data_IF_843080277992
#
_entry.id   IF_843080277992
#
_cell.length_a   1.000
_cell.length_b   1.000
_cell.length_c   1.000
_cell.angle_alpha   90.00
_cell.angle_beta   90.00
_cell.angle_gamma   90.00
#
_symmetry.space_group_name_H-M   'P 1'
#
loop_
_entity.id
_entity.type
_entity.pdbx_description
1 polymer ?
#
# COMPACT_ATOMS: atom_id res chain seq x y z
N UNK A 1 32.74 2.36 5.66
CA UNK A 1 32.19 3.90 6.84
C UNK A 1 31.64 4.86 5.89
N UNK A 2 30.46 5.25 5.52
CA UNK A 2 30.43 6.40 5.13
C UNK A 2 30.22 7.31 5.90
N UNK A 3 30.96 8.45 5.61
CA UNK A 3 31.10 10.04 6.08
C UNK A 3 29.88 10.59 6.14
N UNK A 4 29.47 11.23 7.49
CA UNK A 4 27.89 11.62 7.59
C UNK A 4 28.11 13.11 6.79
N UNK A 5 27.09 12.86 6.48
CA UNK A 5 26.16 14.86 6.24
C UNK A 5 26.49 15.35 7.06
N UNK A 6 27.14 16.76 7.76
CA UNK A 6 27.66 17.65 8.71
C UNK A 6 26.45 17.48 9.78
N UNK A 7 26.94 17.10 11.21
CA UNK A 7 25.46 17.57 12.34
C UNK A 7 24.01 16.44 12.85
N UNK A 8 23.99 15.93 11.62
CA UNK A 8 22.90 15.24 11.60
C UNK A 8 22.91 13.77 12.09
N UNK A 9 21.88 13.79 13.10
CA UNK A 9 21.72 11.84 13.86
C UNK A 9 21.15 10.72 12.85
N UNK A 10 22.19 10.15 12.28
CA UNK A 10 22.05 8.83 11.20
C UNK A 10 20.96 8.17 11.57
N UNK A 11 19.96 8.40 10.03
CA UNK A 11 18.88 7.01 10.58
C UNK A 11 19.10 5.55 10.62
N UNK A 12 18.54 5.39 11.72
CA UNK A 12 18.23 3.84 12.01
C UNK A 12 16.96 3.60 11.20
N UNK A 13 17.12 2.33 11.03
CA UNK A 13 15.97 1.12 10.56
C UNK A 13 15.06 0.83 12.03
N UNK A 14 13.46 1.29 12.31
CA UNK A 14 13.39 0.68 12.99
C UNK A 14 12.60 -0.49 13.10
N UNK A 15 11.97 -1.06 13.95
CA UNK A 15 11.33 -2.52 14.00
C UNK A 15 9.52 -1.26 13.50
N UNK A 16 8.92 -1.87 12.72
CA UNK A 16 7.36 -1.49 12.76
C UNK A 16 6.73 -3.11 12.00
N UNK A 17 5.40 -3.07 13.03
CA UNK A 17 4.74 -4.30 12.77
C UNK A 17 4.16 -3.75 11.38
N UNK A 18 4.02 -5.16 9.94
CA UNK A 18 3.94 -5.12 9.14
C UNK A 18 1.91 -4.97 9.08
N UNK A 19 1.69 -3.79 8.22
CA UNK A 19 0.06 -3.51 8.32
C UNK A 19 -0.79 -4.38 6.92
N UNK A 20 0.21 -4.53 5.91
CA UNK A 20 -0.46 -5.36 4.86
C UNK A 20 0.54 -6.01 3.98
N UNK A 21 0.33 -7.12 3.57
CA UNK A 21 0.89 -7.44 2.09
C UNK A 21 1.46 -7.01 1.16
N UNK A 22 2.18 -6.41 0.66
CA UNK A 22 2.29 -5.33 -0.04
C UNK A 22 4.02 -6.18 -1.12
N UNK A 23 3.12 -5.83 -2.63
CA UNK A 23 4.30 -6.36 -3.54
C UNK A 23 5.22 -5.26 -3.68
N UNK A 24 6.19 -5.80 -4.10
CA UNK A 24 7.57 -4.67 -4.17
C UNK A 24 7.82 -3.86 -2.72
N UNK A 25 7.86 -4.43 -1.66
CA UNK A 25 8.17 -4.00 -0.43
C UNK A 25 9.44 -4.05 -0.15
N UNK A 26 10.01 -2.71 0.08
CA UNK A 26 11.93 -2.35 0.45
C UNK A 26 11.88 -2.77 1.70
N UNK A 27 10.95 -3.60 2.94
CA UNK A 27 11.14 -3.86 4.15
C UNK A 27 12.17 -4.47 4.18
N UNK A 28 12.72 -5.52 3.65
CA UNK A 28 14.04 -6.25 3.63
C UNK A 28 15.77 -5.78 3.41
N UNK A 29 15.47 -4.81 2.28
CA UNK A 29 16.79 -3.91 1.91
C UNK A 29 16.23 -2.31 2.81
N UNK A 30 15.34 -2.24 3.72
CA UNK A 30 15.59 -1.01 4.48
C UNK A 30 16.61 -0.36 4.88
N UNK A 31 17.44 -1.01 5.27
CA UNK A 31 18.74 -0.73 5.90
C UNK A 31 19.92 0.08 4.87
N UNK A 32 19.50 -0.44 3.62
CA UNK A 32 20.04 -0.20 2.53
C UNK A 32 19.69 1.21 2.20
N UNK A 33 18.29 0.96 2.00
CA UNK A 33 17.72 2.35 1.52
C UNK A 33 17.80 3.59 2.79
N UNK A 34 17.71 3.69 3.32
CA UNK A 34 18.64 4.51 4.64
C UNK A 34 20.00 4.92 4.65
N UNK A 35 20.78 3.74 4.26
CA UNK A 35 22.19 4.62 3.89
C UNK A 35 22.48 5.56 2.74
N UNK A 36 21.54 4.92 1.66
CA UNK A 36 21.33 6.36 0.40
C UNK A 36 20.86 7.50 0.81
N UNK A 37 19.82 7.79 1.52
CA UNK A 37 18.98 8.75 2.55
C UNK A 37 19.92 9.39 2.89
N UNK A 38 20.80 9.11 3.64
CA UNK A 38 21.57 9.14 5.03
C UNK A 38 22.69 9.78 4.21
N UNK A 39 23.00 9.50 3.24
CA UNK A 39 24.19 9.85 2.48
C UNK A 39 23.84 11.26 1.50
N UNK A 40 22.25 11.83 1.23
CA UNK A 40 22.41 13.42 0.46
C UNK A 40 21.60 13.85 1.35
N UNK A 41 20.89 13.30 2.33
CA UNK A 41 20.19 13.92 3.02
C UNK A 41 20.19 15.43 3.89
N UNK A 42 19.58 16.41 3.99
CA UNK A 42 19.99 17.30 4.67
C UNK A 42 19.25 17.40 6.13
N UNK A 43 18.77 18.48 6.85
CA UNK A 43 17.23 19.04 7.91
C UNK A 43 16.26 19.20 7.48
N UNK A 44 16.08 19.29 6.19
CA UNK A 44 14.86 18.98 5.68
C UNK A 44 13.74 17.79 5.72
N UNK A 45 12.42 17.64 5.35
CA UNK A 45 11.72 16.49 5.35
C UNK A 45 12.06 15.81 4.14
N UNK A 46 11.86 14.16 4.39
CA UNK A 46 12.11 13.48 3.82
C UNK A 46 10.66 13.03 2.93
N UNK A 47 10.18 13.35 1.32
CA UNK A 47 9.67 13.15 0.55
C UNK A 47 9.55 11.43 -0.11
N UNK A 48 8.24 10.31 0.84
CA UNK A 48 8.04 9.20 0.10
C UNK A 48 7.64 9.31 -0.83
N UNK A 49 7.73 9.26 -2.28
CA UNK A 49 7.40 9.91 -3.35
C UNK A 49 5.79 9.20 -3.91
N UNK A 50 6.60 7.63 -3.93
CA UNK A 50 5.77 5.90 -3.71
C UNK A 50 5.20 5.59 -2.40
N UNK A 51 4.71 5.72 -1.85
CA UNK A 51 5.08 4.95 -0.35
C UNK A 51 4.39 3.80 -0.23
N UNK A 52 3.45 3.40 -1.19
CA UNK A 52 2.80 2.01 -0.92
C UNK A 52 2.18 1.51 0.62
N UNK A 53 3.28 0.73 1.04
CA UNK A 53 2.68 0.09 2.26
C UNK A 53 3.05 1.20 3.22
N UNK A 54 3.85 2.25 2.95
CA UNK A 54 4.05 3.26 4.53
C UNK A 54 5.59 2.61 5.21
N UNK A 55 6.25 1.94 4.16
CA UNK A 55 7.47 0.73 5.16
C UNK A 55 8.63 1.60 5.50
N UNK A 56 9.01 2.71 4.73
CA UNK A 56 9.91 4.03 5.46
C UNK A 56 9.04 4.68 6.10
N UNK A 57 7.86 5.00 6.42
CA UNK A 57 7.04 5.94 7.63
C UNK A 57 7.44 5.45 8.65
N UNK A 58 7.05 3.97 8.44
CA UNK A 58 7.97 2.76 9.80
C UNK A 58 8.77 2.84 10.49
N UNK A 59 10.16 2.43 9.45
CA UNK A 59 10.89 2.87 9.48
C UNK A 59 12.02 3.97 9.91
N UNK A 60 11.77 4.90 9.35
CA UNK A 60 11.83 6.59 9.85
C UNK A 60 11.52 6.50 11.36
N UNK A 61 10.27 6.66 11.44
CA UNK A 61 9.25 7.01 12.39
C UNK A 61 9.61 8.47 13.22
N UNK A 62 9.76 8.55 13.92
CA UNK A 62 9.81 9.96 14.40
C UNK A 62 11.37 10.49 14.32
N UNK A 63 12.49 10.08 13.71
CA UNK A 63 13.47 10.27 13.71
C UNK A 63 14.13 11.63 12.74
N UNK A 64 12.79 11.98 11.80
CA UNK A 64 12.87 12.86 10.63
C UNK A 64 11.45 13.02 10.39
N UNK A 65 11.21 14.35 9.91
CA UNK A 65 9.86 14.28 9.16
C UNK A 65 9.84 13.69 7.88
N UNK A 66 8.86 12.95 7.67
CA UNK A 66 8.81 12.59 6.49
C UNK A 66 7.15 12.62 5.68
N UNK A 67 7.27 13.19 4.69
CA UNK A 67 5.95 13.00 3.68
C UNK A 67 5.86 11.96 2.68
N UNK A 68 4.61 11.34 3.11
CA UNK A 68 4.38 9.59 2.08
C UNK A 68 3.04 10.37 1.28
N UNK A 69 3.93 10.35 0.28
CA UNK A 69 2.80 10.43 -1.16
C UNK A 69 2.35 8.93 -1.84
N UNK A 70 1.38 8.64 -2.46
CA UNK A 70 1.03 7.84 -3.56
C UNK A 70 -0.32 8.25 -4.03
N UNK A 71 -0.32 7.49 -5.45
CA UNK A 71 -1.36 8.21 -5.79
C UNK A 71 -2.70 7.50 -5.37
N UNK A 72 -2.71 6.80 -4.74
CA UNK A 72 -3.53 5.28 -3.99
C UNK A 72 -4.06 6.08 -2.18
N UNK A 73 -5.25 6.64 -1.97
CA UNK A 73 -5.42 7.32 -0.82
C UNK A 73 -5.04 6.14 0.28
N UNK A 74 -5.76 5.25 0.17
CA UNK A 74 -4.99 4.03 1.05
C UNK A 74 -3.32 3.46 1.50
N UNK A 75 -2.44 4.33 0.77
CA UNK A 75 -1.05 4.41 1.45
C UNK A 75 -0.85 5.75 2.19
N UNK A 76 -1.53 6.63 1.97
CA UNK A 76 -1.58 7.57 3.46
C UNK A 76 -2.16 7.24 4.98
N UNK A 77 -2.88 6.69 4.81
CA UNK A 77 -3.53 5.88 5.80
C UNK A 77 -2.45 4.82 6.69
N UNK A 78 -1.86 4.33 5.67
CA UNK A 78 -1.15 3.18 6.78
C UNK A 78 0.03 4.04 6.72
N UNK A 79 1.05 4.96 6.43
CA UNK A 79 1.98 5.76 6.37
C UNK A 79 1.46 6.63 8.00
N UNK A 80 0.11 6.78 8.06
CA UNK A 80 -0.33 7.58 9.10
C UNK A 80 -0.63 6.95 10.20
N UNK A 81 -0.84 5.56 9.92
CA UNK A 81 -0.68 4.31 11.27
C UNK A 81 0.62 4.63 12.15
N UNK A 82 1.67 4.45 11.17
CA UNK A 82 2.91 4.85 12.00
C UNK A 82 3.36 6.07 12.51
N UNK A 83 3.06 7.48 11.85
CA UNK A 83 4.09 8.64 12.25
C UNK A 83 3.10 9.58 12.46
N UNK A 84 1.23 9.00 12.35
CA UNK A 84 0.27 10.16 13.78
C UNK A 84 -0.58 9.60 13.97
N UNK A 85 -0.85 8.35 14.12
CA UNK A 85 -1.28 7.76 15.38
C UNK A 85 -0.60 7.66 16.24
N UNK A 86 -1.80 7.92 17.33
CA UNK A 86 -1.23 7.90 19.08
C UNK A 86 -2.66 7.52 19.89
N UNK A 87 -2.66 6.95 20.90
CA UNK A 87 -3.56 6.31 21.68
C UNK A 87 -4.01 8.06 22.71
N UNK A 88 -5.43 8.15 23.10
CA UNK A 88 -5.46 9.26 23.96
C UNK A 88 -6.81 8.49 24.82
N UNK A 89 -7.37 9.13 25.58
CA UNK A 89 -8.52 8.46 26.78
C UNK A 89 -9.80 8.09 25.89
N UNK A 90 -9.87 8.66 24.44
CA UNK A 90 -11.09 7.92 23.93
C UNK A 90 -10.83 7.24 22.78
N UNK A 91 -9.28 6.39 22.96
CA UNK A 91 -9.27 5.27 22.09
C UNK A 91 -9.86 3.99 22.53
N UNK A 92 -10.61 3.45 21.80
CA UNK A 92 -11.76 2.77 21.83
C UNK A 92 -10.64 1.33 22.05
N UNK A 93 -11.13 -0.06 22.60
CA UNK A 93 -10.82 -1.19 22.84
C UNK A 93 -11.00 -1.58 21.46
N UNK A 94 -10.63 -3.02 21.05
CA UNK A 94 -10.84 -3.96 20.23
C UNK A 94 -12.05 -3.83 19.71
N UNK A 95 -12.74 -4.94 21.08
CA UNK A 95 -13.82 -5.51 21.79
C UNK A 95 -15.02 -4.49 21.40
N UNK A 96 -14.66 -3.18 21.70
CA UNK A 96 -15.34 -2.32 21.68
C UNK A 96 -15.91 -2.02 19.80
N UNK A 97 -14.72 -1.66 19.17
CA UNK A 97 -15.45 -1.66 17.78
C UNK A 97 -16.25 -2.83 17.42
N UNK A 98 -15.28 -4.08 17.79
CA UNK A 98 -16.36 -5.25 17.33
C UNK A 98 -17.62 -5.09 17.84
N UNK A 99 -18.38 -4.99 19.14
CA UNK A 99 -19.38 -4.78 19.68
C UNK A 99 -19.98 -3.78 18.52
N UNK A 100 -19.56 -2.90 18.67
CA UNK A 100 -20.45 -1.96 17.79
C UNK A 100 -21.01 -2.52 16.10
N UNK A 101 -20.17 -3.05 15.68
CA UNK A 101 -20.01 -3.18 13.77
C UNK A 101 -20.92 -4.55 13.87
N UNK A 102 -21.04 -5.79 15.24
CA UNK A 102 -22.11 -6.63 15.87
C UNK A 102 -23.53 -6.19 15.85
N UNK A 103 -24.13 -4.67 16.50
CA UNK A 103 -24.73 -4.49 17.04
C UNK A 103 -25.40 -3.87 15.33
N UNK A 104 -24.71 -3.31 14.80
CA UNK A 104 -25.16 -3.03 13.22
C UNK A 104 -25.60 -3.99 12.21
N UNK A 105 -24.86 -5.45 12.70
CA UNK A 105 -25.25 -6.34 11.70
C UNK A 105 -26.44 -7.06 12.16
N UNK A 106 -26.72 -6.83 13.64
CA UNK A 106 -28.13 -7.60 14.34
C UNK A 106 -29.00 -6.35 13.60
N UNK A 107 -29.18 -5.44 13.60
CA UNK A 107 -29.97 -4.85 12.79
C UNK A 107 -30.46 -4.81 10.96
N UNK A 108 -28.97 -5.49 10.52
CA UNK A 108 -29.54 -5.49 8.92
C UNK A 108 -30.20 -7.10 9.01
N UNK A 109 -31.01 -6.92 7.84
CA UNK A 109 -31.71 -8.23 6.88
C UNK A 109 -30.48 -8.91 6.27
N UNK A 110 -30.61 -9.67 6.50
CA UNK A 110 -29.01 -10.69 5.72
C UNK A 110 -29.78 -11.39 4.70
N UNK A 111 -29.00 -11.06 3.24
CA UNK A 111 -30.15 -11.53 2.17
C UNK A 111 -29.09 -12.90 1.46
N UNK A 112 -28.43 -13.62 2.25
CA UNK A 112 -27.72 -14.84 2.01
C UNK A 112 -27.15 -15.30 3.42
N UNK A 113 -27.07 -16.46 3.52
CA UNK A 113 -26.49 -17.42 5.09
C UNK A 113 -25.81 -18.61 3.81
N UNK A 114 -24.37 -18.81 4.55
CA UNK A 114 -23.56 -19.55 3.27
C UNK A 114 -22.99 -20.49 5.07
N UNK A 115 -22.93 -21.38 5.40
CA UNK A 115 -22.41 -22.38 6.36
C UNK A 115 -21.47 -22.83 5.60
N UNK A 116 -20.71 -22.42 5.86
CA UNK A 116 -18.74 -23.06 5.08
C UNK A 116 -18.10 -24.17 6.02
N UNK A 117 -19.17 -24.03 7.29
CA UNK A 117 -18.48 -25.12 8.39
C UNK A 117 -19.05 -26.56 7.94
N UNK A 118 -20.67 -26.57 7.00
CA UNK A 118 -20.94 -27.90 6.57
C UNK A 118 -19.78 -28.42 5.61
N UNK A 119 -20.06 -30.07 5.61
CA UNK A 119 -19.72 -30.41 4.54
C UNK A 119 -20.15 -30.76 2.97
N UNK A 120 -19.37 -29.37 2.23
CA UNK A 120 -20.22 -29.00 0.90
C UNK A 120 -19.29 -29.77 -0.82
N UNK A 121 -20.01 -30.43 -1.19
CA UNK A 121 -19.40 -30.70 -2.58
C UNK A 121 -19.22 -29.79 -3.21
N UNK A 122 -18.19 -29.30 -3.69
CA UNK A 122 -17.40 -27.98 -4.76
C UNK A 122 -18.42 -27.73 -5.81
N UNK A 123 -19.22 -28.58 -6.20
CA UNK A 123 -20.10 -27.74 -7.26
C UNK A 123 -21.07 -27.28 -6.70
N UNK A 124 -21.54 -27.54 -5.28
CA UNK A 124 -22.62 -26.85 -4.32
C UNK A 124 -21.90 -25.61 -3.82
N UNK A 125 -20.92 -26.04 -3.69
CA UNK A 125 -19.91 -24.48 -3.00
C UNK A 125 -19.49 -23.55 -4.47
N UNK A 126 -19.62 -23.61 -5.76
CA UNK A 126 -19.30 -23.06 -6.71
C UNK A 126 -20.72 -21.96 -7.05
N UNK A 127 -22.11 -22.98 -6.88
CA UNK A 127 -23.41 -22.39 -6.70
C UNK A 127 -23.62 -20.76 -5.39
N UNK A 128 -22.79 -21.32 -4.50
CA UNK A 128 -23.25 -20.20 -3.75
C UNK A 128 -22.34 -18.68 -3.69
N UNK A 129 -20.96 -18.97 -4.21
CA UNK A 129 -19.96 -18.09 -4.73
C UNK A 129 -20.83 -17.30 -6.00
N UNK A 130 -21.44 -18.10 -6.84
CA UNK A 130 -22.20 -17.14 -7.94
C UNK A 130 -23.51 -16.66 -7.58
N UNK A 131 -24.08 -17.13 -6.28
CA UNK A 131 -25.44 -16.74 -5.67
C UNK A 131 -24.68 -15.26 -5.18
N UNK A 132 -24.04 -15.34 -4.33
CA UNK A 132 -23.29 -13.84 -4.04
C UNK A 132 -22.75 -13.13 -4.65
N UNK A 133 -21.94 -13.19 -5.84
CA UNK A 133 -21.75 -12.69 -7.33
C UNK A 133 -22.66 -11.81 -7.84
N UNK A 134 -24.16 -12.23 -7.49
CA UNK A 134 -25.32 -11.92 -8.13
C UNK A 134 -25.74 -10.58 -7.31
N UNK A 135 -25.41 -10.57 -5.97
CA UNK A 135 -25.24 -9.38 -4.93
C UNK A 135 -25.53 -8.15 -5.41
N UNK A 136 -24.41 -7.64 -6.62
CA UNK A 136 -24.25 -6.74 -7.34
C UNK A 136 -25.49 -6.22 -8.20
N UNK A 137 -26.30 -7.02 -8.73
CA UNK A 137 -27.43 -6.36 -9.11
C UNK A 137 -28.75 -6.13 -8.54
N UNK A 138 -28.35 -6.07 -7.06
CA UNK A 138 -29.43 -6.24 -5.63
C UNK A 138 -29.18 -4.63 -4.91
N UNK A 139 -30.51 -4.67 -4.47
CA UNK A 139 -30.54 -2.87 -3.81
C UNK A 139 -30.13 -3.56 -2.44
N UNK A 140 -30.02 -2.31 -1.39
CA UNK A 140 -29.54 -2.68 -0.34
C UNK A 140 -30.44 -1.39 0.32
N UNK A 141 -31.05 -1.50 1.70
CA UNK A 141 -31.24 -0.69 2.29
C UNK A 141 -31.02 0.37 3.13
N UNK A 142 -29.50 0.17 3.49
CA UNK A 142 -28.49 0.28 4.59
C UNK A 142 -27.52 1.11 3.41
N UNK A 143 -26.93 2.17 4.10
CA UNK A 143 -25.98 2.87 3.65
C UNK A 143 -24.51 2.10 3.22
N UNK A 144 -24.24 1.51 4.22
CA UNK A 144 -22.85 1.07 4.32
C UNK A 144 -23.28 -0.84 3.96
N UNK A 145 -23.01 -0.74 2.51
CA UNK A 145 -22.79 -2.16 2.18
C UNK A 145 -22.22 -2.27 0.69
N UNK A 146 -21.01 -1.78 0.06
CA UNK A 146 -20.56 -1.66 -0.75
C UNK A 146 -19.73 -2.58 -1.16
N UNK A 147 -18.79 -3.25 0.10
CA UNK A 147 -18.37 -4.84 -0.56
C UNK A 147 -19.16 -5.90 -0.41
N UNK A 148 -20.19 -5.52 0.54
CA UNK A 148 -21.41 -6.78 0.58
C UNK A 148 -22.00 -6.81 -0.83
N UNK A 149 -22.35 -5.43 -1.75
CA UNK A 149 -22.82 -5.66 -3.10
C UNK A 149 -21.95 -6.12 -3.94
N UNK A 150 -20.44 -5.34 -4.02
CA UNK A 150 -19.71 -5.35 -4.91
C UNK A 150 -18.46 -6.78 -5.16
N UNK A 151 -18.26 -7.00 -4.31
CA UNK A 151 -17.24 -7.85 -3.60
C UNK A 151 -17.54 -9.32 -2.97
N UNK A 152 -18.88 -9.73 -2.66
CA UNK A 152 -19.65 -10.79 -2.32
C UNK A 152 -19.36 -12.32 -3.05
N UNK A 153 -18.79 -13.47 -2.35
CA UNK A 153 -18.23 -14.58 -3.62
C UNK A 153 -17.13 -13.94 -4.03
N UNK A 154 -16.08 -13.18 -3.87
CA UNK A 154 -15.22 -12.82 -5.26
C UNK A 154 -13.97 -13.41 -3.96
N UNK A 155 -12.83 -12.37 -3.27
CA UNK A 155 -12.19 -12.55 -2.37
C UNK A 155 -12.69 -12.66 -0.97
N UNK A 156 -13.77 -12.51 -0.96
CA UNK A 156 -14.51 -12.60 0.16
C UNK A 156 -15.88 -13.32 0.46
N UNK A 157 -16.38 -13.71 1.41
CA UNK A 157 -18.29 -14.30 1.24
C UNK A 157 -18.64 -13.09 1.54
N UNK A 158 -19.76 -13.30 1.50
CA UNK A 158 -21.13 -12.35 2.24
C UNK A 158 -20.82 -11.68 3.31
N UNK A 159 -20.98 -12.62 3.89
CA UNK A 159 -20.73 -12.66 5.39
C UNK A 159 -19.88 -12.00 5.91
N UNK A 160 -18.05 -12.11 5.27
CA UNK A 160 -17.03 -11.35 5.81
C UNK A 160 -17.29 -9.85 4.53
N UNK A 161 -17.97 -9.55 3.66
CA UNK A 161 -18.10 -8.51 2.90
C UNK A 161 -19.07 -7.66 4.32
N UNK A 162 -20.27 -8.58 4.40
CA UNK A 162 -20.92 -7.61 5.83
C UNK A 162 -20.08 -6.99 6.86
N UNK A 163 -19.51 -7.92 7.35
CA UNK A 163 -18.20 -7.04 8.50
C UNK A 163 -17.19 -6.04 8.34
N UNK A 164 -16.70 -6.55 6.72
CA UNK A 164 -16.01 -5.04 6.42
C UNK A 164 -16.76 -4.02 6.08
N UNK A 165 -17.91 -3.78 5.90
CA UNK A 165 -19.00 -2.50 5.83
C UNK A 165 -19.53 -1.97 7.30
N UNK A 166 -19.64 -2.85 7.83
CA UNK A 166 -19.85 -2.85 9.64
C UNK A 166 -18.43 -2.34 10.26
N UNK A 167 -17.72 -2.90 10.07
CA UNK A 167 -16.01 -1.96 10.35
C UNK A 167 -15.86 -0.88 9.59
N UNK A 168 -16.35 -0.78 8.55
CA UNK A 168 -15.54 0.50 8.01
C UNK A 168 -16.59 1.20 8.25
N UNK A 169 -18.24 1.41 8.37
CA UNK A 169 -18.63 2.25 9.30
C UNK A 169 -18.33 2.48 10.29
N UNK A 170 -18.31 1.79 11.63
CA UNK A 170 -17.77 2.21 12.81
C UNK A 170 -16.51 3.08 12.59
N UNK A 171 -15.60 2.60 11.67
CA UNK A 171 -14.04 3.60 11.87
C UNK A 171 -14.20 4.75 10.92
N UNK A 172 -15.57 5.13 10.64
CA UNK A 172 -16.39 6.64 10.40
C UNK A 172 -16.64 7.49 10.94
N UNK A 173 -17.06 7.22 12.36
CA UNK A 173 -17.03 7.81 13.76
C UNK A 173 -15.95 8.40 14.03
N UNK A 174 -14.76 7.62 13.74
CA UNK A 174 -13.35 7.89 14.45
C UNK A 174 -12.57 8.55 13.36
N UNK A 175 -12.93 9.02 12.15
CA UNK A 175 -12.53 9.57 11.19
C UNK A 175 -11.49 11.06 11.55
N UNK A 176 -12.13 11.96 12.65
CA UNK A 176 -11.31 13.16 13.19
C UNK A 176 -10.33 12.73 14.20
N UNK A 177 -10.13 11.41 14.46
CA UNK A 177 -9.48 10.67 15.74
C UNK A 177 -8.22 10.53 15.35
N UNK A 178 -7.01 10.72 16.15
CA UNK A 178 -5.93 10.01 15.86
C UNK A 178 -5.44 8.78 15.86
N UNK A 179 -6.37 8.03 16.23
CA UNK A 179 -6.72 6.76 15.98
C UNK A 179 -7.11 5.78 14.81
N UNK A 180 -7.64 6.50 13.98
CA UNK A 180 -8.52 6.48 12.70
C UNK A 180 -7.67 5.33 11.78
N UNK A 181 -6.44 6.29 11.79
CA UNK A 181 -5.30 5.25 10.31
C UNK A 181 -5.14 3.86 11.13
N UNK A 182 -4.97 3.87 12.48
CA UNK A 182 -5.16 2.19 12.95
C UNK A 182 -6.13 1.37 13.29
N UNK A 183 -7.49 2.04 13.27
CA UNK A 183 -8.68 1.07 13.02
C UNK A 183 -8.67 0.64 11.63
N UNK A 184 -8.44 1.52 10.03
CA UNK A 184 -8.23 1.55 9.04
C UNK A 184 -7.39 0.72 8.57
N UNK A 185 -6.59 0.65 9.43
CA UNK A 185 -5.13 -0.20 8.54
C UNK A 185 -5.53 -1.84 9.02
N UNK A 186 -5.89 -1.90 10.54
CA UNK A 186 -6.28 -3.15 10.64
C UNK A 186 -7.34 -3.62 10.12
N UNK A 187 -8.04 -2.79 9.45
CA UNK A 187 -9.73 -3.83 8.58
C UNK A 187 -8.50 -3.76 7.76
N UNK A 188 -7.42 -3.50 6.83
CA UNK A 188 -6.85 -3.69 5.25
C UNK A 188 -6.33 -5.05 5.34
N UNK A 189 -5.57 -5.26 6.70
CA UNK A 189 -5.19 -6.54 7.36
C UNK A 189 -6.03 -7.60 7.74
N UNK A 190 -6.98 -7.39 8.44
CA UNK A 190 -8.13 -8.23 7.82
C UNK A 190 -8.91 -8.84 6.98
N UNK A 191 -8.98 -7.64 5.72
CA UNK A 191 -9.46 -7.89 4.09
C UNK A 191 -8.23 -9.01 4.15
N UNK A 192 -6.82 -8.17 3.99
CA UNK A 192 -5.97 -8.76 3.32
C UNK A 192 -5.99 -10.86 3.47
N UNK A 193 -5.81 -11.07 5.05
CA UNK A 193 -5.70 -12.43 5.88
C UNK A 193 -6.96 -13.28 6.02
N UNK A 194 -8.28 -12.43 5.23
CA UNK A 194 -9.29 -13.24 4.66
C UNK A 194 -9.62 -13.70 3.28
N UNK A 195 -8.98 -12.97 2.96
CA UNK A 195 -8.73 -12.90 1.15
C UNK A 195 -8.26 -14.19 0.77
N UNK A 196 -8.82 -14.87 -0.56
CA UNK A 196 -7.96 -15.85 -1.13
C UNK A 196 -6.78 -15.23 -2.10
N UNK A 197 -5.64 -15.42 -1.18
CA UNK A 197 -4.57 -14.88 -1.69
C UNK A 197 -3.29 -14.29 -1.37
N UNK A 198 -2.58 -14.17 -1.87
CA UNK A 198 -1.19 -13.38 -1.24
C UNK A 198 -1.58 -11.49 -0.74
N UNK A 199 -2.85 -11.27 -0.55
CA UNK A 199 -3.02 -10.52 0.28
C UNK A 199 -3.22 -8.94 -1.11
N UNK A 200 -3.22 -10.00 -2.42
CA UNK A 200 -3.80 -8.82 -3.60
C UNK A 200 -5.11 -9.05 -4.01
N UNK A 201 -5.52 -8.35 -4.94
CA UNK A 201 -6.84 -8.17 -5.56
C UNK A 201 -6.82 -8.01 -6.82
N UNK A 202 -5.66 -8.84 -7.33
CA UNK A 202 -5.50 -8.37 -9.09
C UNK A 202 -6.99 -9.87 -9.57
N UNK A 203 -7.08 -10.51 -9.43
CA UNK A 203 -8.26 -11.61 -9.48
C UNK A 203 -8.55 -12.40 -8.39
N UNK A 204 -9.94 -12.91 -8.42
CA UNK A 204 -10.22 -13.56 -6.98
C UNK A 204 -10.22 -15.21 -7.77
N UNK A 205 -9.98 -16.48 -7.52
CA UNK A 205 -10.08 -17.55 -7.74
C UNK A 205 -11.21 -18.10 -7.73
N UNK A 206 -11.41 -19.34 -8.46
CA UNK A 206 -12.45 -20.11 -8.90
C UNK A 206 -11.77 -21.63 -8.28
N UNK A 207 -12.93 -22.24 -7.35
CA UNK A 207 -12.44 -23.58 -7.47
C UNK A 207 -12.73 -24.58 -8.38
N UNK A 208 -11.86 -24.90 -9.61
CA UNK A 208 -11.81 -26.02 -10.12
C UNK A 208 -11.76 -27.09 -10.47
N UNK A 209 -11.41 -27.90 -8.93
CA UNK A 209 -10.86 -28.91 -8.02
C UNK A 209 -11.21 -29.02 -6.91
N UNK A 210 -10.81 -30.40 -6.74
CA UNK A 210 -10.96 -30.50 -5.23
C UNK A 210 -9.71 -29.92 -4.10
N UNK A 211 -9.22 -29.71 -4.81
CA UNK A 211 -7.57 -28.88 -4.10
C UNK A 211 -8.11 -27.57 -3.51
N UNK A 212 -8.03 -26.70 -5.07
CA UNK A 212 -8.65 -25.25 -5.14
C UNK A 212 -9.95 -25.16 -4.31
N UNK A 213 -10.89 -25.87 -4.16
CA UNK A 213 -11.64 -25.98 -3.60
C UNK A 213 -11.47 -25.70 -2.13
N UNK A 214 -10.41 -27.07 -1.11
CA UNK A 214 -10.40 -26.78 0.07
C UNK A 214 -9.16 -25.61 0.40
N UNK A 215 -8.68 -25.27 -0.22
CA UNK A 215 -7.84 -24.12 -0.44
C UNK A 215 -8.82 -22.76 0.00
N UNK A 216 -9.73 -22.69 -1.29
CA UNK A 216 -10.56 -21.51 -0.40
C UNK A 216 -11.77 -21.35 0.59
N UNK A 217 -11.98 -23.02 0.42
CA UNK A 217 -12.91 -23.23 1.56
C UNK A 217 -11.99 -22.53 2.94
N UNK A 218 -10.62 -22.65 3.48
CA UNK A 218 -10.07 -21.92 4.26
C UNK A 218 -10.06 -20.56 4.93
N UNK A 219 -9.96 -19.77 3.64
CA UNK A 219 -10.38 -18.47 3.61
C UNK A 219 -11.82 -18.20 4.10
N UNK A 220 -12.76 -19.02 3.36
CA UNK A 220 -14.28 -18.33 3.84
C UNK A 220 -14.84 -18.76 5.63
N UNK A 221 -13.68 -19.51 6.04
CA UNK A 221 -13.96 -20.16 7.30
C UNK A 221 -13.05 -18.35 8.25
N UNK A 222 -12.69 -17.48 7.57
CA UNK A 222 -11.46 -16.90 8.36
C UNK A 222 -12.48 -15.98 9.01
N UNK A 223 -12.73 -15.47 9.75
CA UNK A 223 -13.21 -14.28 10.78
C UNK A 223 -12.64 -12.86 10.73
N UNK A 224 -13.40 -12.27 10.17
CA UNK A 224 -12.92 -10.55 9.75
C UNK A 224 -12.38 -10.05 11.08
N UNK A 225 -13.55 -10.34 11.88
CA UNK A 225 -13.34 -9.86 13.74
C UNK A 225 -11.93 -10.30 14.15
N UNK A 226 -11.80 -11.29 14.34
CA UNK A 226 -10.69 -11.72 14.75
C UNK A 226 -9.07 -11.35 14.29
N UNK A 227 -9.28 -11.20 13.09
CA UNK A 227 -7.89 -10.58 12.46
C UNK A 227 -7.74 -9.27 12.90
N UNK A 228 -9.10 -8.68 12.36
CA UNK A 228 -9.11 -7.22 13.10
C UNK A 228 -8.44 -7.00 14.64
N UNK A 229 -8.97 -8.00 15.14
CA UNK A 229 -8.76 -7.64 16.76
C UNK A 229 -7.21 -7.70 17.24
N UNK A 230 -6.57 -8.91 16.27
CA UNK A 230 -5.49 -9.11 16.61
C UNK A 230 -4.77 -7.97 15.99
N UNK A 231 -4.85 -7.70 14.94
CA UNK A 231 -3.67 -6.80 14.20
C UNK A 231 -3.97 -5.12 15.33
N UNK A 232 -5.45 -5.08 15.61
CA UNK A 232 -5.85 -3.57 16.09
C UNK A 232 -4.71 -3.31 17.55
N UNK A 233 -4.56 -4.86 18.29
CA UNK A 233 -3.86 -4.67 19.57
C UNK A 233 -2.53 -4.98 19.10
N UNK A 234 -2.25 -5.49 18.19
CA UNK A 234 -0.81 -5.24 17.83
C UNK A 234 -0.25 -4.02 17.27
N UNK A 235 -1.07 -2.92 16.49
CA UNK A 235 -1.19 -1.79 16.34
C UNK A 235 -1.16 -0.85 17.82
N UNK A 236 -2.17 -1.16 19.10
CA UNK A 236 -2.27 -0.39 19.71
C UNK A 236 -0.78 -0.79 20.73
N UNK A 237 0.04 -1.74 20.82
CA UNK A 237 1.35 -1.87 21.61
C UNK A 237 2.11 -1.07 20.44
N UNK A 238 1.91 -0.84 19.45
CA UNK A 238 3.47 -0.18 18.77
C UNK A 238 3.45 1.31 19.26
N UNK A 239 1.99 2.05 18.69
CA UNK A 239 1.65 3.34 18.98
C UNK A 239 2.00 4.29 20.13
N UNK A 240 2.36 5.70 19.91
CA UNK A 240 2.75 5.93 21.16
C UNK A 240 0.95 6.07 22.10
N UNK A 241 1.45 6.92 23.42
CA UNK A 241 0.28 6.87 24.54
C UNK A 241 0.04 8.82 24.50
N UNK A 242 0.53 9.13 23.63
CA UNK A 242 0.69 10.98 23.51
C UNK A 242 1.32 11.02 22.09
N UNK A 243 0.29 12.53 21.89
CA UNK A 243 0.23 12.53 20.04
C UNK A 243 2.14 12.75 19.98
N UNK A 244 2.23 12.62 18.72
CA UNK A 244 3.46 12.32 17.66
C UNK A 244 4.40 14.24 17.63
N UNK A 245 5.64 14.12 18.13
CA UNK A 245 5.71 15.55 17.99
C UNK A 245 6.61 16.30 16.71
N UNK A 246 6.62 15.03 15.20
CA UNK A 246 7.18 15.73 14.38
C UNK A 246 6.42 15.96 13.66
N UNK A 247 5.91 16.39 12.42
CA UNK A 247 4.69 17.17 11.90
C UNK A 247 5.14 16.42 10.31
N UNK A 248 4.76 15.24 10.37
CA UNK A 248 4.36 14.24 9.44
C UNK A 248 2.99 14.81 8.33
N UNK A 249 3.51 14.43 7.34
CA UNK A 249 2.41 14.81 6.12
C UNK A 249 1.78 13.04 5.53
N UNK A 250 0.37 13.04 4.28
CA UNK A 250 0.64 12.67 3.68
C UNK A 250 -0.48 12.43 2.49
N UNK A 251 -0.60 12.49 1.50
CA UNK A 251 -0.96 12.69 0.49
C UNK A 251 -1.75 11.89 -0.66
N UNK A 252 -2.47 12.49 -1.01
CA UNK A 252 -2.90 11.24 -2.18
C UNK A 252 -2.71 11.83 -3.48
N UNK A 253 -1.48 12.54 -3.95
CA UNK A 253 -1.67 13.13 -5.12
C UNK A 253 -0.59 12.36 -6.14
N UNK A 254 -0.50 12.66 -7.88
CA UNK A 254 0.45 12.21 -8.96
C UNK A 254 1.21 12.96 -8.01
N UNK A 255 2.57 12.13 -8.48
CA UNK A 255 4.19 12.28 -8.33
C UNK A 255 4.48 14.07 -8.70
N UNK A 256 4.10 14.08 -9.93
CA UNK A 256 4.50 15.48 -10.26
C UNK A 256 3.63 16.89 -9.39
N UNK A 257 2.57 16.62 -8.91
CA UNK A 257 2.05 17.72 -7.89
C UNK A 257 2.20 17.31 -6.60
N UNK A 258 2.95 16.31 -5.94
CA UNK A 258 3.81 15.93 -5.00
C UNK A 258 4.78 17.04 -4.93
N UNK A 259 6.16 16.75 -6.00
CA UNK A 259 7.19 17.26 -5.98
C UNK A 259 6.76 18.88 -6.39
N UNK A 260 5.83 19.63 -7.36
CA UNK A 260 5.64 20.77 -7.20
C UNK A 260 5.19 21.07 -5.49
N UNK A 261 4.40 21.02 -5.16
CA UNK A 261 3.93 21.57 -3.76
C UNK A 261 4.91 21.08 -2.65
N UNK A 262 6.23 20.52 -2.54
CA UNK A 262 7.20 19.94 -1.86
C UNK A 262 8.49 20.77 -1.81
N UNK A 263 7.97 21.48 -0.53
CA UNK A 263 8.99 22.68 -0.09
C UNK A 263 10.90 22.21 -0.25
N UNK A 264 10.99 21.22 -0.50
CA UNK A 264 12.19 21.54 -1.19
C UNK A 264 12.53 19.86 0.28
N UNK A 265 13.79 19.16 0.46
CA UNK A 265 14.54 18.61 1.34
C UNK A 265 15.31 17.27 0.37
N UNK A 266 14.68 16.09 0.71
CA UNK A 266 14.94 14.59 -0.07
C UNK A 266 14.06 13.81 -0.24
N UNK A 267 14.49 13.31 -1.76
CA UNK A 267 13.15 12.67 -2.23
C UNK A 267 13.59 11.21 -2.29
N UNK A 268 12.41 10.69 -1.72
CA UNK A 268 12.99 8.32 -2.13
C UNK A 268 11.87 8.42 -2.92
N UNK A 269 12.29 7.98 -4.17
CA UNK A 269 11.18 7.49 -5.16
C UNK A 269 11.69 5.59 -5.32
N UNK A 270 10.16 5.10 -5.25
CA UNK A 270 10.83 4.01 -5.62
C UNK A 270 9.36 3.42 -6.63
N UNK A 271 8.86 4.25 -8.01
CA UNK A 271 8.04 3.91 -8.57
C UNK A 271 7.51 2.55 -9.54
N UNK A 272 6.98 2.41 -9.52
CA UNK A 272 6.30 0.81 -10.12
C UNK A 272 6.83 0.80 -11.51
N UNK A 273 8.55 0.51 -11.64
CA UNK A 273 9.22 0.58 -13.07
C UNK A 273 9.23 -1.08 -13.99
N UNK A 274 7.84 -1.68 -13.80
CA UNK A 274 7.66 -2.82 -14.76
C UNK A 274 6.73 -2.68 -15.22
N UNK A 275 5.78 -3.52 -16.01
CA UNK A 275 5.05 -3.75 -16.35
C UNK A 275 3.65 -4.23 -15.11
N UNK A 276 3.69 -3.61 -14.31
CA UNK A 276 2.71 -4.10 -13.11
C UNK A 276 1.98 -3.21 -12.49
N UNK A 277 0.76 -2.64 -13.07
CA UNK A 277 0.23 -1.83 -12.35
C UNK A 277 -0.15 -1.84 -10.81
N UNK A 278 -0.50 -1.47 -10.24
CA UNK A 278 -0.26 -1.72 -8.39
C UNK A 278 -1.55 -1.58 -8.07
N UNK A 279 -2.10 -0.21 -8.77
CA UNK A 279 -3.26 0.23 -8.98
C UNK A 279 -4.17 -1.23 -8.99
N UNK A 280 -4.16 -2.09 -9.86
CA UNK A 280 -4.84 -3.33 -9.96
C UNK A 280 -4.71 -4.23 -8.54
N UNK A 281 -3.70 -4.65 -8.39
CA UNK A 281 -3.39 -5.02 -7.14
C UNK A 281 -4.22 -4.66 -5.97
N UNK A 282 -4.31 -3.22 -5.74
CA UNK A 282 -4.79 -2.52 -3.96
C UNK A 282 -5.96 -1.89 -4.49
N UNK A 283 -6.82 -1.95 -5.53
CA UNK A 283 -7.89 -1.33 -5.62
C UNK A 283 -9.19 -1.49 -4.98
N UNK A 284 -9.20 -2.88 -4.24
CA UNK A 284 -10.13 -2.91 -2.96
C UNK A 284 -9.57 -2.44 -1.81
N UNK A 285 -8.45 -1.95 -1.09
CA UNK A 285 -8.07 -1.37 -0.71
C UNK A 285 -8.05 0.75 -0.67
N UNK A 286 -8.08 0.67 -2.22
CA UNK A 286 -8.64 1.93 -2.47
C UNK A 286 -10.24 2.43 -2.39
N UNK A 287 -10.79 1.22 -2.84
CA UNK A 287 -12.46 1.33 -2.37
C UNK A 287 -13.12 1.56 -0.82
N UNK A 288 -11.97 0.39 0.10
CA UNK A 288 -12.39 0.86 1.17
C UNK A 288 -12.02 2.42 1.95
N UNK A 289 -10.86 2.90 1.37
CA UNK A 289 -10.66 4.28 2.09
C UNK A 289 -11.71 4.99 1.39
N UNK A 290 -11.94 5.36 0.09
CA UNK A 290 -12.63 6.10 -0.15
C UNK A 290 -14.19 5.70 -0.15
N UNK A 291 -14.55 5.06 -0.06
CA UNK A 291 -16.18 4.10 0.21
C UNK A 291 -17.00 4.99 -0.96
N UNK A 292 -16.76 5.09 -2.07
CA UNK A 292 -17.60 5.86 -2.78
C UNK A 292 -18.14 5.54 -4.20
N UNK A 293 -18.50 4.42 -3.77
CA UNK A 293 -19.30 3.17 -4.79
C UNK A 293 -19.00 3.40 -6.19
N UNK A 294 -17.72 3.44 -6.63
CA UNK A 294 -17.29 3.50 -8.38
C UNK A 294 -17.98 2.58 -8.75
N UNK A 295 -18.27 3.12 -10.39
CA UNK A 295 -18.29 2.68 -11.15
C UNK A 295 -17.39 1.00 -11.61
N UNK A 296 -17.85 0.25 -11.95
CA UNK A 296 -16.39 -0.96 -11.73
C UNK A 296 -16.85 -1.36 -13.55
N UNK A 297 -15.40 -1.98 -14.20
CA UNK A 297 -14.96 -1.79 -15.20
C UNK A 297 -15.83 -2.96 -15.98
N UNK A 298 -16.29 -2.30 -17.07
CA UNK A 298 -16.56 -3.96 -17.89
C UNK A 298 -16.22 -3.63 -19.57
N UNK A 299 -16.10 -4.88 -19.25
CA UNK A 299 -15.55 -5.64 -20.64
C UNK A 299 -16.62 -6.46 -21.42
N UNK A 300 -16.81 -6.35 -23.03
CA UNK A 300 -17.96 -7.05 -23.43
C UNK A 300 -19.50 -7.30 -22.57
N UNK A 301 -19.41 -6.04 -22.00
CA UNK A 301 -20.94 -6.08 -21.77
C UNK A 301 -21.04 -6.51 -20.27
N UNK A 302 -19.86 -7.28 -19.63
CA UNK A 302 -19.49 -7.85 -18.27
C UNK A 302 -18.97 -7.38 -17.99
N UNK A 303 -19.08 -7.05 -16.15
CA UNK A 303 -17.72 -6.57 -15.07
C UNK A 303 -17.00 -7.36 -15.19
N UNK A 304 -15.48 -7.02 -15.08
CA UNK A 304 -14.48 -7.86 -15.29
C UNK A 304 -13.86 -8.50 -14.20
N UNK A 305 -13.53 -9.66 -13.88
CA UNK A 305 -13.22 -10.33 -13.02
C UNK A 305 -12.95 -9.77 -11.82
N UNK A 306 -11.64 -9.05 -11.85
CA UNK A 306 -11.27 -7.88 -10.76
C UNK A 306 -12.23 -7.33 -9.88
N UNK A 307 -13.25 -6.88 -10.71
CA UNK A 307 -13.89 -5.83 -9.91
C UNK A 307 -13.21 -4.59 -9.68
N UNK A 308 -12.49 -3.95 -11.00
CA UNK A 308 -11.49 -3.02 -10.48
C UNK A 308 -12.41 -1.13 -10.96
N UNK A 309 -12.09 -0.46 -10.24
CA UNK A 309 -12.52 0.85 -10.27
C UNK A 309 -12.30 0.95 -12.24
N UNK A 310 -13.57 1.52 -12.72
CA UNK A 310 -13.38 2.20 -13.92
C UNK A 310 -12.55 3.19 -14.00
N UNK A 311 -12.05 4.07 -13.14
CA UNK A 311 -11.01 5.59 -13.16
C UNK A 311 -9.56 5.17 -12.72
N UNK A 312 -9.32 3.83 -12.50
CA UNK A 312 -8.19 2.88 -12.02
C UNK A 312 -7.03 3.97 -13.19
N UNK A 313 -5.91 4.36 -12.15
CA UNK A 313 -4.90 5.01 -12.53
C UNK A 313 -4.17 3.43 -13.29
N UNK A 314 -3.15 4.72 -14.36
CA UNK A 314 -2.25 3.79 -14.85
C UNK A 314 -0.69 4.33 -14.54
N UNK A 315 -0.06 3.70 -13.97
CA UNK A 315 1.08 4.52 -13.48
C UNK A 315 2.17 4.63 -15.23
N UNK A 316 2.66 5.72 -15.47
CA UNK A 316 3.34 6.06 -16.53
C UNK A 316 4.41 4.96 -16.99
N UNK A 317 5.01 5.49 -15.57
CA UNK A 317 6.81 3.95 -15.41
C UNK A 317 6.13 2.63 -15.99
N UNK A 318 4.62 2.40 -16.05
CA UNK A 318 4.54 0.76 -16.45
C UNK A 318 4.06 1.02 -17.74
N UNK A 319 4.47 2.17 -19.00
CA UNK A 319 4.11 2.24 -19.90
C UNK A 319 5.30 2.49 -21.00
N UNK A 320 5.77 1.14 -21.60
CA UNK A 320 7.15 1.52 -22.40
C UNK A 320 6.77 2.80 -23.18
N UNK A 321 5.99 3.48 -23.79
CA UNK A 321 5.91 4.86 -24.80
C UNK A 321 5.79 6.31 -23.43
N UNK A 322 5.65 5.83 -22.31
CA UNK A 322 5.90 7.13 -21.22
C UNK A 322 6.85 6.71 -20.39
N UNK A 323 7.66 5.32 -20.25
CA UNK A 323 8.62 5.42 -19.34
C UNK A 323 9.54 6.50 -18.67
N UNK A 324 9.81 7.12 -20.15
CA UNK A 324 11.28 7.75 -20.58
C UNK A 324 10.96 9.19 -20.11
N UNK A 325 9.66 10.14 -20.45
CA UNK A 325 8.89 11.24 -19.83
C UNK A 325 8.58 10.96 -18.36
N UNK A 326 8.06 9.73 -17.82
CA UNK A 326 7.64 10.03 -16.62
C UNK A 326 9.17 9.87 -16.00
N UNK A 327 10.41 9.61 -16.14
CA UNK A 327 11.66 9.81 -15.22
C UNK A 327 12.33 10.96 -15.77
N UNK A 328 12.12 12.08 -16.94
CA UNK A 328 12.43 13.25 -17.20
C UNK A 328 11.33 14.05 -16.45
N UNK A 329 10.23 14.19 -16.04
CA UNK A 329 9.02 14.73 -15.48
C UNK A 329 9.30 14.54 -13.46
N UNK A 330 10.07 13.13 -13.23
CA UNK A 330 10.55 13.14 -11.78
C UNK A 330 11.74 13.55 -11.72
N UNK A 331 12.70 13.69 -12.39
CA UNK A 331 13.74 14.35 -12.28
C UNK A 331 13.65 15.86 -12.13
N UNK A 332 12.75 16.17 -13.18
CA UNK A 332 12.79 17.69 -13.23
C UNK A 332 11.69 18.37 -11.46
N UNK A 333 10.81 17.68 -11.80
CA UNK A 333 10.30 17.96 -9.98
C UNK A 333 11.40 17.78 -9.26
N UNK A 334 12.28 16.63 -8.91
CA UNK A 334 13.28 16.89 -8.09
C UNK A 334 14.33 18.49 -8.26
N UNK A 335 14.22 18.88 -9.54
CA UNK A 335 15.37 19.81 -9.81
C UNK A 335 14.79 21.35 -9.58
N UNK A 336 13.48 21.50 -9.87
CA UNK A 336 12.43 22.34 -9.29
C UNK A 336 12.10 22.37 -7.79
N UNK A 337 12.11 21.54 -7.27
CA UNK A 337 12.21 21.45 -5.86
C UNK A 337 13.43 21.66 -5.23
N UNK A 338 14.13 21.61 -5.30
CA UNK A 338 15.58 21.93 -4.77
C UNK A 338 16.19 20.45 -4.01
N UNK A 339 15.47 19.14 -4.13
CA UNK A 339 15.73 18.44 -3.34
C UNK A 339 16.69 17.48 -3.72
N UNK A 340 17.35 16.86 -2.96
CA UNK A 340 18.16 15.69 -2.90
C UNK A 340 17.25 14.25 -3.56
N UNK A 341 17.75 13.34 -3.85
CA UNK A 341 17.19 12.39 -4.52
C UNK A 341 17.80 10.92 -4.47
N UNK A 342 16.94 9.57 -3.66
CA UNK A 342 17.16 8.29 -3.62
C UNK A 342 16.90 7.53 -4.20
N UNK A 343 16.80 6.73 -5.44
CA UNK A 343 15.79 6.49 -6.05
C UNK A 343 15.66 5.08 -6.35
N UNK A 344 15.24 3.78 -5.81
CA UNK A 344 15.33 2.91 -5.64
C UNK A 344 15.42 2.18 -7.52
N UNK A 345 15.86 1.42 -8.05
CA UNK A 345 15.71 0.83 -8.99
C UNK A 345 16.46 -0.46 -9.44
N UNK A 346 15.84 -1.51 -10.01
CA UNK A 346 16.60 -2.62 -9.85
C UNK A 346 16.65 -2.93 -12.06
N UNK A 347 17.83 -4.11 -11.93
CA UNK A 347 18.18 -4.45 -13.40
C UNK A 347 16.83 -4.79 -14.76
N UNK A 348 15.62 -5.07 -13.76
CA UNK A 348 14.11 -5.76 -14.42
C UNK A 348 13.15 -4.80 -14.73
N UNK A 349 13.62 -3.28 -14.75
CA UNK A 349 12.97 -2.10 -15.50
C UNK A 349 12.41 -2.14 -16.85
N UNK A 350 11.67 -1.08 -16.86
CA UNK A 350 11.34 -1.13 -18.40
C UNK A 350 13.01 -0.49 -19.39
N UNK A 351 13.63 0.02 -18.66
CA UNK A 351 14.26 0.72 -19.16
C UNK A 351 16.10 0.77 -19.10
N UNK A 352 16.88 1.02 -19.42
CA UNK A 352 18.32 0.19 -18.45
C UNK A 352 18.50 1.30 -17.56
N UNK A 353 19.32 0.66 -16.90
CA UNK A 353 19.79 1.84 -16.30
C UNK A 353 21.04 2.67 -16.66
N UNK A 354 21.72 2.25 -17.54
CA UNK A 354 22.53 3.62 -18.74
C UNK A 354 21.71 4.31 -19.17
N UNK A 355 20.36 3.86 -19.71
CA UNK A 355 19.10 4.88 -20.06
C UNK A 355 18.85 6.10 -19.05
N UNK A 356 18.65 5.39 -17.71
CA UNK A 356 17.79 6.02 -16.55
C UNK A 356 18.96 7.28 -16.56
N UNK A 357 19.97 6.98 -16.48
CA UNK A 357 21.52 7.52 -15.83
C UNK A 357 21.90 8.97 -17.01
N UNK A 358 21.23 8.34 -18.07
CA UNK A 358 21.57 9.40 -19.13
C UNK A 358 20.72 10.50 -19.08
N UNK A 359 18.94 10.11 -18.70
CA UNK A 359 18.49 10.87 -18.74
C UNK A 359 18.06 11.87 -17.40
N UNK A 360 18.87 11.14 -16.39
CA UNK A 360 19.10 11.83 -15.15
C UNK A 360 20.33 13.22 -15.55
N UNK A 361 21.64 12.57 -15.95
CA UNK A 361 22.19 13.86 -16.51
C UNK A 361 21.95 14.59 -17.37
N UNK A 362 21.32 14.99 -18.22
CA UNK A 362 20.25 15.38 -19.33
C UNK A 362 19.61 16.58 -18.17
N UNK A 363 18.91 16.32 -17.20
CA UNK A 363 18.03 16.94 -16.52
C UNK A 363 18.63 17.65 -15.54
N UNK A 364 19.47 16.99 -14.81
CA UNK A 364 20.27 17.32 -13.31
C UNK A 364 21.43 17.77 -14.04
N UNK A 365 22.35 18.32 -14.94
CA UNK A 365 23.02 18.48 -15.33
C UNK A 365 24.47 19.16 -13.76
N UNK A 366 23.94 19.91 -13.23
CA UNK A 366 25.02 20.44 -11.82
C UNK A 366 25.05 19.34 -11.21
N UNK A 367 24.23 18.30 -10.99
CA UNK A 367 24.33 17.31 -9.92
C UNK A 367 25.07 16.23 -9.94
N UNK A 368 25.79 15.85 -8.91
CA UNK A 368 26.17 14.38 -8.81
C UNK A 368 25.77 13.28 -8.69
N UNK A 369 25.77 12.37 -9.74
CA UNK A 369 24.63 11.45 -9.83
C UNK A 369 25.74 9.99 -9.58
N UNK A 370 25.27 9.38 -8.81
CA UNK A 370 26.01 8.13 -7.62
C UNK A 370 24.99 6.68 -7.93
N UNK A 371 25.32 5.76 -8.09
CA UNK A 371 25.09 4.44 -8.16
C UNK A 371 25.71 3.79 -7.26
N UNK A 372 24.76 3.43 -6.01
CA UNK A 372 25.07 2.33 -5.07
C UNK A 372 24.47 0.66 -5.29
N UNK A 373 24.85 -0.40 -4.93
CA UNK A 373 24.52 -1.85 -5.18
C UNK A 373 24.25 -2.14 -3.77
N UNK A 374 23.29 -3.20 -3.97
CA UNK A 374 23.57 -4.45 -2.17
C UNK A 374 24.50 -5.16 -2.69
N UNK A 375 25.04 -5.72 -3.47
CA UNK A 375 26.45 -6.61 -3.86
C UNK A 375 27.65 -6.03 -3.29
N UNK A 376 27.68 -4.30 -3.39
CA UNK A 376 28.62 -4.15 -2.96
C UNK A 376 28.09 -2.89 -1.76
N UNK A 377 28.68 -3.22 -0.69
CA UNK A 377 29.19 -2.55 0.42
C UNK A 377 30.23 -1.71 0.62
N UNK A 378 30.99 -2.02 -0.61
CA UNK A 378 32.54 -0.96 -0.86
C UNK A 378 32.30 -0.72 -2.49
N UNK A 379 32.45 0.62 -2.50
CA UNK A 379 32.76 1.72 -4.16
C UNK A 379 33.41 0.96 -4.45
N UNK A 380 33.30 0.66 -5.64
CA UNK A 380 33.39 0.63 -7.05
C UNK A 380 33.84 1.36 -7.99
N UNK A 381 34.76 2.29 -8.44
CA UNK A 381 35.08 2.89 -9.55
C UNK A 381 35.74 1.72 -10.56
N UNK A 382 34.79 1.91 -11.77
CA UNK A 382 35.43 0.73 -12.72
C UNK A 382 35.37 -0.90 -12.83
N UNK A 383 34.96 -1.41 -14.63
CA UNK A 383 35.36 -2.69 -14.72
C UNK A 383 34.40 -4.06 -15.06
N UNK A 384 34.64 -4.14 -16.23
CA UNK A 384 33.43 -5.34 -16.68
C UNK A 384 33.41 -6.76 -16.10
N UNK A 385 32.32 -7.56 -16.58
CA UNK A 385 32.45 -8.88 -16.32
C UNK A 385 32.45 -9.57 -14.95
N UNK A 386 31.06 -10.05 -14.64
CA UNK A 386 30.81 -11.46 -14.73
C UNK A 386 29.28 -11.60 -14.83
N UNK A 387 28.82 -13.00 -15.69
CA UNK A 387 27.36 -13.47 -15.96
C UNK A 387 26.59 -14.37 -15.07
N UNK A 388 26.15 -13.90 -13.64
CA UNK A 388 25.34 -14.78 -13.15
C UNK A 388 23.90 -13.86 -12.77
N UNK A 389 22.86 -13.95 -13.38
CA UNK A 389 21.76 -12.43 -13.14
C UNK A 389 20.95 -13.09 -11.96
N UNK A 390 21.45 -12.79 -10.80
CA UNK A 390 20.77 -11.67 -9.84
C UNK A 390 20.32 -10.93 -10.08
N UNK A 391 18.68 -10.37 -9.58
CA UNK A 391 18.25 -8.87 -9.57
C UNK A 391 19.33 -8.37 -8.48
N UNK A 392 19.96 -7.48 -8.97
CA UNK A 392 20.54 -6.43 -8.63
C UNK A 392 19.64 -4.99 -8.18
N UNK A 393 19.75 -4.61 -6.99
CA UNK A 393 18.70 -3.35 -6.39
C UNK A 393 20.12 -2.74 -5.98
N UNK A 394 19.37 -1.60 -6.81
CA UNK A 394 20.49 -0.57 -6.26
C UNK A 394 19.86 1.07 -6.29
N UNK A 395 20.69 1.98 -5.75
CA UNK A 395 20.16 3.40 -5.82
C UNK A 395 20.72 4.68 -6.48
N UNK A 396 20.19 5.02 -7.35
CA UNK A 396 20.66 5.91 -8.11
C UNK A 396 20.24 7.47 -6.88
N UNK A 397 21.62 8.19 -6.78
CA UNK A 397 21.73 8.83 -5.92
C UNK A 397 22.09 10.58 -6.91
N UNK A 398 21.21 11.98 -6.25
CA UNK A 398 21.56 13.23 -6.41
C UNK A 398 21.34 13.66 -5.60
N UNK A 399 22.79 14.26 -4.83
CA UNK A 399 22.67 15.64 -4.05
C UNK A 399 22.28 16.90 -4.65
N UNK A 400 21.48 17.78 -3.78
CA UNK A 400 20.80 19.25 -4.24
C UNK A 400 21.50 19.91 -4.92
#
# INVERSE_FOLDING_TARGET
MLTTVQGLDCLKAREYPSLIKYMGSKSKIMGFVLSGINHVRDDRPICDLFSGSGSLAGAIGQQATVVSNDIQAYSGLLADTYNRSHRDQSTPSADHLLGLAGEILGHRKRMLVVDYDSDMPFAVFNKHEERQRELLNKSFDYRWHLFAKNYSGTWWSYEQCLWIDALREVAEGYRSKPIYPAIMSSLMFAMAYASQGTGHYAQYRDAKTNSSHKDILIYRKRSIGQYFQRKYNDVLNYIPDRPVVMTHQSTALDFKDCLSNFGGGTVYADPPYCFVHYSRFYHALETLVLYDFPKLQVQRGKVVKGRYREERHQSPFCIQSQVRGAFEDLFDGVRTSNSSLVLSYSNTGMISLDELLTIGKKVLPNRKIEVITTDHEHMTMGRREDRQRSVKEGLLLAQA
#
